data_IF_446787837220
#
_entry.id   IF_446787837220
#
_cell.length_a   1.000
_cell.length_b   1.000
_cell.length_c   1.000
_cell.angle_alpha   90.00
_cell.angle_beta   90.00
_cell.angle_gamma   90.00
#
_symmetry.space_group_name_H-M   'P 1'
#
loop_
_entity.id
_entity.type
_entity.pdbx_description
1 polymer ?
#
# COMPACT_ATOMS: atom_id res chain seq x y z
N UNK A 1 5.98 4.08 2.76
CA UNK A 1 6.38 5.76 2.39
C UNK A 1 5.67 6.20 3.12
N UNK A 2 4.99 7.87 3.05
CA UNK A 2 4.19 8.48 3.44
C UNK A 2 5.00 9.01 4.76
N UNK A 3 3.94 9.93 5.32
CA UNK A 3 3.64 10.47 6.89
C UNK A 3 4.47 9.85 7.91
N UNK A 4 5.43 10.08 8.95
CA UNK A 4 6.16 9.44 9.91
C UNK A 4 4.81 9.92 11.42
N UNK A 5 4.10 9.26 11.42
CA UNK A 5 2.81 9.39 12.59
C UNK A 5 2.98 8.42 13.55
N UNK A 6 3.45 7.20 13.62
CA UNK A 6 3.05 6.03 13.98
C UNK A 6 3.76 6.40 15.67
N UNK A 7 4.43 7.46 16.27
CA UNK A 7 4.45 7.74 17.68
C UNK A 7 3.06 8.42 18.62
N UNK A 8 2.26 8.66 17.65
CA UNK A 8 1.47 9.88 18.13
C UNK A 8 0.03 8.39 17.51
N UNK A 9 0.03 7.95 16.83
CA UNK A 9 -0.97 7.28 16.16
C UNK A 9 -0.99 5.56 17.16
N UNK A 10 0.09 5.39 17.96
CA UNK A 10 0.80 3.84 18.16
C UNK A 10 -0.70 3.52 18.98
N UNK A 11 -1.22 4.72 20.09
CA UNK A 11 -2.22 4.23 21.39
C UNK A 11 -3.44 3.63 20.69
N UNK A 12 -3.43 4.34 19.69
CA UNK A 12 -5.08 4.09 18.53
C UNK A 12 -5.08 3.15 17.78
N UNK A 13 -3.96 2.01 17.45
CA UNK A 13 -3.80 1.02 17.08
C UNK A 13 -4.59 -0.14 17.98
N UNK A 14 -5.86 -1.00 17.07
CA UNK A 14 -6.47 -1.55 17.44
C UNK A 14 -6.17 -3.03 16.59
N UNK A 15 -5.92 -4.68 17.49
CA UNK A 15 -5.70 -5.52 16.92
C UNK A 15 -6.74 -5.89 15.93
N UNK A 16 -6.50 -6.44 14.73
CA UNK A 16 -7.88 -7.03 13.86
C UNK A 16 -7.56 -8.45 13.61
N UNK A 17 -8.36 -9.29 14.44
CA UNK A 17 -8.91 -10.77 14.29
C UNK A 17 -8.84 -10.95 12.78
N UNK A 18 -8.76 -11.98 12.26
CA UNK A 18 -8.89 -12.06 10.72
C UNK A 18 -10.80 -11.69 10.31
N UNK A 19 -11.62 -11.60 11.53
CA UNK A 19 -13.22 -11.78 11.64
C UNK A 19 -13.72 -11.03 11.54
N UNK A 20 -12.62 -9.92 12.11
CA UNK A 20 -12.72 -8.05 12.02
C UNK A 20 -12.58 -7.91 10.23
N UNK A 21 -12.18 -8.35 9.24
CA UNK A 21 -11.56 -8.47 8.08
C UNK A 21 -12.78 -8.84 7.00
N UNK A 22 -13.73 -8.78 7.46
CA UNK A 22 -14.90 -9.19 6.65
C UNK A 22 -15.70 -7.96 5.89
N UNK A 23 -16.34 -7.96 4.69
CA UNK A 23 -16.42 -6.95 4.28
C UNK A 23 -15.24 -6.05 3.07
N UNK A 24 -15.88 -5.52 2.70
CA UNK A 24 -15.54 -4.41 1.42
C UNK A 24 -14.51 -3.89 1.79
N UNK A 25 -13.32 -3.43 1.05
CA UNK A 25 -11.68 -2.95 1.06
C UNK A 25 -11.53 -2.43 -0.02
N UNK A 26 -11.09 -1.00 -0.14
CA UNK A 26 -10.07 -0.36 -0.48
C UNK A 26 -8.71 -0.45 -0.37
N UNK A 27 -7.90 -1.52 -1.16
CA UNK A 27 -6.39 -1.58 -1.24
C UNK A 27 -5.67 -0.55 -1.69
N UNK A 28 -4.91 0.37 -1.21
CA UNK A 28 -3.88 0.88 -2.17
C UNK A 28 -2.91 -0.19 -2.88
N UNK A 29 -3.22 -0.13 -4.24
CA UNK A 29 -2.19 -0.93 -5.43
C UNK A 29 -0.35 -0.63 -5.31
N UNK A 30 -0.68 0.72 -4.98
CA UNK A 30 1.04 0.77 -5.54
C UNK A 30 1.56 0.73 -4.06
N UNK A 31 0.91 1.14 -3.15
CA UNK A 31 1.36 0.27 -1.63
C UNK A 31 1.41 -0.89 -1.73
N UNK A 32 0.40 -1.85 -1.74
CA UNK A 32 0.74 -3.51 -2.49
C UNK A 32 1.48 -4.13 -2.96
N UNK A 33 1.89 -3.38 -3.97
CA UNK A 33 2.20 -3.88 -5.12
C UNK A 33 4.39 -4.07 -4.40
N UNK A 34 4.46 -2.49 -3.87
CA UNK A 34 5.81 -2.48 -3.22
C UNK A 34 5.83 -3.18 -1.84
N UNK A 35 4.82 -3.73 -1.22
CA UNK A 35 5.43 -4.73 -0.25
C UNK A 35 5.43 -5.85 -1.00
N UNK A 36 5.09 -6.20 -1.73
CA UNK A 36 5.06 -7.56 -2.27
C UNK A 36 6.83 -7.76 -3.08
N UNK A 37 6.61 -6.63 -3.43
CA UNK A 37 8.02 -6.92 -4.44
C UNK A 37 9.54 -6.61 -3.22
N UNK A 38 9.07 -5.97 -2.10
CA UNK A 38 10.25 -5.78 -0.90
C UNK A 38 10.13 -7.15 -0.28
N UNK A 39 9.40 -7.72 -0.13
CA UNK A 39 9.32 -8.77 0.64
C UNK A 39 9.00 -10.36 0.15
N UNK A 40 8.37 -10.26 -1.14
CA UNK A 40 8.19 -11.60 -1.31
C UNK A 40 9.71 -11.82 -2.51
N UNK A 41 10.69 -12.72 -1.83
CA UNK A 41 12.15 -12.99 -2.37
C UNK A 41 12.66 -14.43 -2.52
N UNK A 42 13.75 -14.73 -3.02
CA UNK A 42 13.90 -15.84 -2.43
C UNK A 42 15.02 -16.11 -1.00
N UNK A 43 15.44 -17.26 -1.20
CA UNK A 43 15.88 -17.43 0.49
C UNK A 43 17.50 -16.35 0.24
N UNK A 44 18.09 -16.22 -0.84
CA UNK A 44 19.29 -15.55 -0.74
C UNK A 44 19.21 -13.76 -1.46
N UNK A 45 17.24 -13.72 -0.78
CA UNK A 45 16.67 -12.29 -1.18
C UNK A 45 16.86 -11.72 -2.82
N UNK A 46 17.27 -12.10 -3.24
CA UNK A 46 16.60 -12.17 -4.79
C UNK A 46 15.33 -12.35 -4.97
N UNK A 47 14.88 -11.48 -6.10
CA UNK A 47 13.13 -11.26 -6.39
C UNK A 47 12.84 -12.62 -7.01
N UNK A 48 11.78 -12.82 -6.82
CA UNK A 48 10.65 -14.12 -7.50
C UNK A 48 10.90 -13.99 -8.88
N UNK A 49 12.01 -14.57 -9.88
CA UNK A 49 11.76 -13.82 -11.48
C UNK A 49 10.65 -15.69 -12.33
N UNK A 50 10.43 -15.05 -13.61
CA UNK A 50 10.64 -16.28 -14.82
C UNK A 50 11.19 -16.70 -15.17
N UNK A 51 11.56 -17.26 -16.15
CA UNK A 51 12.47 -17.90 -17.30
C UNK A 51 13.32 -17.12 -18.23
N UNK A 52 12.24 -16.06 -18.32
CA UNK A 52 13.03 -14.58 -18.91
C UNK A 52 13.54 -13.41 -18.44
N UNK A 53 13.88 -13.62 -16.73
CA UNK A 53 14.28 -13.14 -15.64
C UNK A 53 13.41 -11.62 -15.34
N UNK A 54 12.41 -12.07 -15.59
CA UNK A 54 11.36 -10.51 -15.35
C UNK A 54 10.23 -10.96 -13.62
N UNK A 55 10.81 -9.67 -13.15
CA UNK A 55 10.36 -9.89 -12.03
C UNK A 55 8.83 -10.38 -11.39
N UNK A 56 8.36 -11.32 -10.65
CA UNK A 56 7.05 -11.88 -10.90
C UNK A 56 6.60 -12.31 -9.31
N UNK A 57 7.70 -11.02 -8.25
CA UNK A 57 7.39 -11.03 -6.86
C UNK A 57 5.71 -10.52 -6.58
N UNK A 58 5.79 -9.84 -7.50
CA UNK A 58 4.15 -9.04 -7.14
C UNK A 58 2.85 -9.52 -7.55
N UNK A 59 2.77 -10.07 -8.47
CA UNK A 59 1.93 -11.59 -9.30
C UNK A 59 1.43 -12.76 -8.31
N UNK A 60 3.05 -13.03 -7.57
CA UNK A 60 2.63 -13.91 -6.10
C UNK A 60 2.25 -13.03 -5.38
N UNK A 61 2.50 -12.22 -5.07
CA UNK A 61 1.81 -11.54 -3.84
C UNK A 61 0.49 -11.17 -3.86
N UNK A 62 0.11 -10.81 -4.98
CA UNK A 62 -1.54 -10.29 -5.30
C UNK A 62 -2.25 -11.42 -5.53
N UNK A 63 -1.46 -12.65 -6.30
CA UNK A 63 -2.41 -14.37 -6.37
C UNK A 63 -2.79 -15.07 -4.59
N UNK A 64 -1.99 -14.84 -4.34
CA UNK A 64 -1.52 -15.64 -2.97
C UNK A 64 -2.72 -14.85 -1.60
N UNK A 65 -2.07 -13.44 -1.82
CA UNK A 65 -2.99 -12.76 -0.95
C UNK A 65 -4.72 -12.49 -1.24
N UNK A 66 -4.81 -12.00 -2.36
CA UNK A 66 -6.36 -11.43 -3.03
C UNK A 66 -6.93 -13.04 -2.58
N UNK A 67 -6.61 -14.57 -3.10
CA UNK A 67 -7.51 -15.49 -2.79
C UNK A 67 -7.30 -15.72 -1.30
N UNK A 68 -6.45 -15.30 -0.66
CA UNK A 68 -6.51 -15.34 0.79
C UNK A 68 -7.15 -14.46 1.58
N UNK A 69 -7.39 -13.66 1.16
CA UNK A 69 -8.54 -12.32 1.38
C UNK A 69 -9.86 -12.60 0.83
N UNK A 70 -10.48 -13.05 -0.55
CA UNK A 70 -11.58 -14.02 -1.02
C UNK A 70 -12.21 -14.52 0.17
N UNK A 71 -11.39 -15.76 0.58
CA UNK A 71 -11.64 -16.60 1.15
C UNK A 71 -12.15 -16.48 3.19
N UNK A 72 -11.48 -15.63 3.00
CA UNK A 72 -12.14 -14.69 4.63
C UNK A 72 -13.20 -14.49 4.72
N UNK A 73 -13.74 -13.93 3.62
CA UNK A 73 -15.09 -13.42 3.59
C UNK A 73 -14.52 -11.93 3.47
N UNK A 74 -13.10 -11.19 3.28
CA UNK A 74 -13.20 -10.33 2.36
C UNK A 74 -13.29 -9.59 1.07
N UNK A 75 -13.99 -8.80 0.50
CA UNK A 75 -13.84 -8.31 -0.94
C UNK A 75 -13.16 -7.09 -1.22
N UNK A 76 -12.00 -7.28 -1.67
CA UNK A 76 -11.01 -5.98 -2.21
C UNK A 76 -11.49 -5.68 -3.48
N UNK A 77 -11.16 -4.34 -3.35
CA UNK A 77 -10.81 -3.37 -4.67
C UNK A 77 -9.91 -2.96 -4.78
N UNK A 78 -8.62 -2.89 -5.88
CA UNK A 78 -7.33 -2.30 -5.91
C UNK A 78 -7.79 -1.17 -6.29
N UNK A 79 -7.00 -0.04 -5.77
CA UNK A 79 -6.72 1.67 -6.24
C UNK A 79 -5.70 1.95 -6.58
N UNK A 80 -5.31 1.86 -8.10
CA UNK A 80 -3.48 1.95 -8.26
C UNK A 80 -3.69 3.73 -8.69
N UNK A 81 -2.81 4.48 -8.14
CA UNK A 81 -2.54 5.72 -8.39
C UNK A 81 -2.54 6.20 -9.92
N UNK A 82 -3.25 7.27 -9.92
CA UNK A 82 -2.95 7.92 -11.63
C UNK A 82 -1.71 8.78 -11.83
N UNK A 83 -2.42 9.99 -12.24
CA UNK A 83 -1.28 11.23 -12.40
C UNK A 83 -0.55 11.69 -10.84
N UNK A 84 0.48 11.63 -10.69
CA UNK A 84 1.60 12.52 -9.40
C UNK A 84 0.96 13.87 -9.31
N UNK A 85 0.69 14.46 -8.55
CA UNK A 85 0.19 15.63 -8.36
C UNK A 85 1.68 16.66 -8.74
N UNK A 86 1.92 17.78 -8.45
CA UNK A 86 2.98 18.40 -9.48
C UNK A 86 4.12 18.72 -8.22
N UNK A 87 3.58 18.74 -6.35
CA UNK A 87 3.44 18.66 -5.34
C UNK A 87 4.48 17.70 -4.79
N UNK A 88 4.43 16.14 -5.54
CA UNK A 88 4.94 15.49 -5.75
C UNK A 88 6.19 15.25 -6.23
N UNK A 89 6.68 16.34 -7.16
CA UNK A 89 7.20 15.68 -8.51
C UNK A 89 9.06 16.23 -7.57
N UNK A 90 9.20 16.83 -6.32
CA UNK A 90 10.30 16.87 -5.92
C UNK A 90 10.93 15.31 -4.99
N UNK A 91 9.84 14.69 -4.74
CA UNK A 91 9.42 13.66 -3.89
C UNK A 91 10.22 12.43 -4.74
N UNK A 92 9.50 12.40 -5.87
CA UNK A 92 9.48 11.54 -7.30
C UNK A 92 10.93 11.59 -7.42
N UNK A 93 11.64 12.61 -7.48
CA UNK A 93 12.74 12.94 -8.60
C UNK A 93 13.94 12.31 -7.51
N UNK A 94 13.92 12.97 -6.22
CA UNK A 94 14.82 12.45 -5.00
C UNK A 94 14.57 10.51 -4.99
N UNK A 95 13.21 10.04 -4.68
CA UNK A 95 13.17 8.20 -5.12
C UNK A 95 13.67 7.95 -6.14
N UNK A 96 13.72 8.39 -7.48
CA UNK A 96 14.35 8.33 -8.72
C UNK A 96 15.85 7.94 -8.05
N UNK A 97 16.61 8.80 -7.87
CA UNK A 97 18.14 9.72 -7.95
C UNK A 97 18.30 8.04 -6.72
N UNK A 98 17.29 7.87 -5.38
CA UNK A 98 17.94 6.59 -4.50
C UNK A 98 17.99 5.16 -5.03
N UNK A 99 16.94 5.29 -6.04
CA UNK A 99 16.93 4.02 -6.74
C UNK A 99 18.03 3.56 -7.65
N UNK A 100 18.26 4.39 -8.64
CA UNK A 100 19.32 4.86 -9.46
C UNK A 100 20.81 4.38 -9.19
N UNK A 101 21.17 4.89 -7.74
CA UNK A 101 22.15 4.68 -6.95
C UNK A 101 22.21 3.45 -6.01
N UNK A 102 21.04 2.98 -5.54
CA UNK A 102 20.83 1.55 -4.83
C UNK A 102 21.01 0.46 -5.55
N UNK A 103 20.33 0.50 -7.10
CA UNK A 103 20.81 0.17 -8.43
C UNK A 103 22.16 -0.45 -8.91
N UNK A 104 22.65 0.50 -8.16
CA UNK A 104 24.59 0.39 -8.27
C UNK A 104 25.02 -0.52 -7.77
N UNK A 105 24.93 -0.10 -6.74
CA UNK A 105 25.52 -0.55 -5.37
C UNK A 105 24.79 -2.25 -5.52
N UNK A 106 23.53 -2.29 -5.55
CA UNK A 106 23.67 -3.47 -5.87
C UNK A 106 24.30 -4.60 -6.92
N UNK A 107 24.29 -3.82 -8.06
CA UNK A 107 25.53 -5.03 -9.09
C UNK A 107 26.81 -5.26 -8.30
N UNK A 108 27.13 -3.66 -7.67
CA UNK A 108 28.37 -4.32 -7.42
C UNK A 108 28.77 -5.00 -6.30
N UNK A 109 27.47 -5.00 -4.96
CA UNK A 109 27.40 -5.90 -3.94
C UNK A 109 26.77 -7.56 -4.50
N UNK A 110 26.55 -7.33 -5.91
CA UNK A 110 26.75 -8.75 -6.24
C UNK A 110 27.76 -9.21 -7.16
N UNK A 111 28.36 -8.84 -7.48
CA UNK A 111 30.16 -8.71 -8.24
C UNK A 111 30.92 -9.60 -6.95
N UNK A 112 30.72 -8.73 -5.51
CA UNK A 112 31.25 -8.55 -4.70
C UNK A 112 30.89 -10.27 -3.45
N UNK A 113 29.85 -10.34 -4.06
CA UNK A 113 29.34 -11.53 -3.12
C UNK A 113 28.93 -11.20 -1.70
N UNK A 114 28.90 -10.20 -1.76
CA UNK A 114 28.22 -9.45 -0.36
C UNK A 114 26.23 -9.48 -0.61
N UNK A 115 26.37 -10.82 -0.23
CA UNK A 115 24.54 -11.44 -0.39
C UNK A 115 23.56 -9.74 0.83
N UNK A 116 24.36 -9.68 2.03
CA UNK A 116 23.71 -8.74 3.07
C UNK A 116 23.54 -7.47 2.28
N UNK A 117 24.41 -6.74 2.05
CA UNK A 117 24.44 -5.73 0.91
C UNK A 117 23.67 -5.66 -0.23
N UNK A 118 24.01 -6.59 -0.90
CA UNK A 118 22.81 -6.98 -2.39
C UNK A 118 21.27 -6.59 -1.66
N UNK A 119 20.89 -7.94 -1.10
CA UNK A 119 19.98 -7.89 -0.39
C UNK A 119 18.92 -6.08 0.19
N UNK A 120 19.62 -5.23 0.36
CA UNK A 120 19.27 -4.14 1.17
C UNK A 120 19.18 -3.48 -0.10
N UNK A 121 20.03 -3.22 -0.92
CA UNK A 121 20.10 -2.14 -2.08
C UNK A 121 19.27 -3.19 -2.95
N UNK A 122 18.78 -4.10 -3.26
CA UNK A 122 17.97 -4.65 -4.37
C UNK A 122 16.49 -4.72 -3.95
N UNK A 123 16.45 -4.24 -2.17
CA UNK A 123 14.66 -3.66 -1.67
C UNK A 123 15.04 -2.43 -1.79
N UNK A 124 15.68 -1.38 -1.99
CA UNK A 124 15.92 0.00 -2.31
C UNK A 124 15.57 0.38 -3.72
N UNK A 125 16.18 -0.43 -4.62
CA UNK A 125 16.64 -0.12 -6.19
C UNK A 125 15.09 -0.94 -6.11
N UNK A 126 14.00 -1.11 -5.82
CA UNK A 126 12.15 -2.07 -6.19
C UNK A 126 11.92 -0.85 -6.61
N UNK A 127 11.45 -0.80 -7.78
CA UNK A 127 10.53 0.14 -8.77
C UNK A 127 9.17 -0.39 -9.16
N UNK A 128 7.68 0.42 -9.03
CA UNK A 128 6.73 -0.28 -9.78
C UNK A 128 6.77 0.71 -11.22
N UNK A 129 6.81 0.11 -12.12
CA UNK A 129 6.62 0.12 -13.99
C UNK A 129 5.58 0.06 -14.02
N UNK A 130 4.98 0.31 -15.63
CA UNK A 130 4.55 0.09 -16.46
C UNK A 130 3.64 -1.37 -16.32
N UNK A 131 4.81 -2.23 -16.49
CA UNK A 131 5.06 -3.97 -16.66
C UNK A 131 4.39 -4.54 -15.45
N UNK A 132 4.83 -4.09 -14.32
CA UNK A 132 4.60 -4.30 -13.08
C UNK A 132 2.81 -4.00 -13.00
N UNK A 133 2.51 -2.88 -13.26
CA UNK A 133 1.02 -2.75 -13.09
C UNK A 133 0.23 -3.05 -13.93
N UNK A 134 0.74 -3.34 -15.44
CA UNK A 134 -0.82 -3.75 -16.28
C UNK A 134 -0.68 -5.29 -16.12
N UNK A 135 0.83 -5.81 -15.61
CA UNK A 135 0.48 -7.86 -15.54
C UNK A 135 -0.70 -7.65 -14.05
N UNK A 136 -0.51 -6.51 -12.61
CA UNK A 136 -0.74 -6.65 -11.63
C UNK A 136 -2.48 -6.59 -12.09
N UNK A 137 -2.82 -5.44 -13.11
CA UNK A 137 -4.50 -5.29 -13.16
C UNK A 137 -4.86 -6.90 -14.11
N UNK A 138 -4.31 -7.26 -15.27
CA UNK A 138 -4.53 -8.36 -16.08
C UNK A 138 -5.09 -9.25 -14.97
N UNK A 139 -4.36 -9.81 -13.80
CA UNK A 139 -4.08 -11.18 -13.05
C UNK A 139 -5.28 -10.68 -11.97
N UNK A 140 -6.10 -9.26 -11.72
CA UNK A 140 -7.38 -8.92 -10.71
C UNK A 140 -8.41 -9.29 -11.73
N UNK A 141 -8.06 -8.91 -13.21
CA UNK A 141 -9.65 -9.07 -13.95
C UNK A 141 -8.96 -11.08 -14.25
N UNK A 142 -8.46 -11.45 -14.18
CA UNK A 142 -8.77 -12.35 -14.15
C UNK A 142 -9.23 -13.46 -12.76
N UNK A 143 -8.72 -12.80 -11.77
CA UNK A 143 -9.33 -13.41 -10.55
C UNK A 143 -10.90 -12.91 -10.43
N UNK A 144 -11.39 -12.32 -11.28
CA UNK A 144 -12.66 -11.43 -10.90
C UNK A 144 -12.62 -10.39 -10.08
N UNK A 145 -11.82 -9.38 -9.56
CA UNK A 145 -11.68 -8.24 -9.03
C UNK A 145 -11.47 -7.16 -9.48
N UNK A 146 -12.31 -6.00 -8.61
CA UNK A 146 -12.25 -5.26 -9.49
C UNK A 146 -11.18 -4.26 -8.70
N UNK A 147 -11.12 -3.42 -9.60
CA UNK A 147 -9.87 -2.49 -9.79
C UNK A 147 -10.07 -0.83 -10.41
N UNK A 148 -9.82 -0.02 -9.91
CA UNK A 148 -9.61 0.91 -10.67
C UNK A 148 -8.39 2.16 -10.56
N UNK A 149 -8.54 3.01 -11.64
CA UNK A 149 -7.37 4.03 -11.62
C UNK A 149 -7.57 5.23 -10.86
N UNK A 150 -7.06 6.06 -9.73
CA UNK A 150 -7.53 7.25 -9.31
C UNK A 150 -6.70 8.49 -10.10
N UNK A 151 -7.72 9.73 -9.76
CA UNK A 151 -7.61 10.68 -11.05
C UNK A 151 -6.03 11.09 -10.27
N UNK A 152 -5.93 10.84 -9.06
CA UNK A 152 -3.98 11.59 -8.54
C UNK A 152 -3.70 9.83 -7.76
N UNK A 153 -3.74 10.18 -6.33
CA UNK A 153 -3.14 9.03 -5.36
C UNK A 153 -4.30 8.06 -5.19
N UNK A 154 -3.79 7.16 -4.99
CA UNK A 154 -4.65 5.78 -4.93
C UNK A 154 -5.03 5.94 -3.55
N UNK A 155 -4.17 6.08 -2.47
CA UNK A 155 -4.68 6.03 -1.05
C UNK A 155 -5.97 7.52 -1.00
N UNK A 156 -5.63 8.47 -1.08
CA UNK A 156 -6.90 9.45 -1.20
C UNK A 156 -8.22 8.90 -1.92
N UNK A 157 -8.13 8.22 -3.10
CA UNK A 157 -9.54 7.67 -3.54
C UNK A 157 -9.91 6.28 -2.89
N UNK A 158 -9.24 5.67 -2.43
CA UNK A 158 -9.42 4.59 -1.15
C UNK A 158 -10.00 5.24 -0.18
N UNK A 159 -9.55 6.22 0.51
CA UNK A 159 -9.78 7.19 1.48
C UNK A 159 -11.36 7.75 1.53
N UNK A 160 -11.80 8.33 0.37
CA UNK A 160 -12.72 8.70 -0.41
C UNK A 160 -13.95 7.70 -0.20
N UNK A 161 -13.54 5.99 -0.95
CA UNK A 161 -14.31 5.58 -0.99
C UNK A 161 -14.82 4.76 -0.01
N UNK A 162 -14.10 4.96 1.06
CA UNK A 162 -13.93 4.45 2.63
C UNK A 162 -15.28 5.70 3.26
N UNK A 163 -15.23 6.53 2.85
CA UNK A 163 -16.01 8.00 3.80
C UNK A 163 -17.15 8.07 3.46
N UNK A 164 -17.09 7.52 1.54
CA UNK A 164 -18.75 7.81 1.17
C UNK A 164 -19.73 6.62 1.60
N UNK A 165 -18.34 5.19 1.84
CA UNK A 165 -19.38 4.01 2.34
C UNK A 165 -19.45 2.88 1.04
N UNK A 166 -18.83 3.26 0.14
CA UNK A 166 -19.06 2.32 -0.86
C UNK A 166 -18.04 1.13 -0.76
N UNK A 167 -16.70 1.28 0.30
CA UNK A 167 -16.36 0.32 1.18
C UNK A 167 -15.92 0.11 2.44
N UNK A 168 -16.28 -0.24 3.10
CA UNK A 168 -16.34 -0.94 4.91
C UNK A 168 -14.60 -0.46 5.58
N UNK A 169 -13.32 -0.19 4.51
CA UNK A 169 -12.35 0.70 5.20
C UNK A 169 -11.24 0.40 3.79
N UNK A 170 -9.94 1.50 4.34
CA UNK A 170 -9.30 1.62 3.52
C UNK A 170 -7.72 0.64 3.85
N UNK A 171 -7.00 0.13 3.04
CA UNK A 171 -5.98 -0.85 3.44
C UNK A 171 -4.80 -0.13 2.45
N UNK A 172 -3.90 0.50 3.41
CA UNK A 172 -2.73 0.99 2.78
C UNK A 172 -1.55 0.46 4.51
N UNK A 173 -0.19 0.45 3.75
CA UNK A 173 0.47 0.77 5.13
C UNK A 173 1.21 1.94 5.41
N UNK A 174 0.75 3.58 4.63
CA UNK A 174 0.84 4.18 4.79
C UNK A 174 -0.32 5.14 6.15
N UNK A 175 0.03 6.15 6.89
CA UNK A 175 -1.20 7.05 7.38
C UNK A 175 -1.87 7.96 6.56
N UNK A 176 -1.24 8.23 5.62
CA UNK A 176 -1.53 9.68 4.71
C UNK A 176 -3.15 9.24 4.02
N UNK A 177 -3.41 7.95 4.14
CA UNK A 177 -4.85 7.81 4.26
C UNK A 177 -6.03 8.43 5.86
N UNK A 178 -5.66 8.27 6.67
CA UNK A 178 -5.92 8.97 7.60
C UNK A 178 -6.39 10.50 7.25
N UNK A 179 -4.97 11.30 6.80
CA UNK A 179 -4.79 12.84 6.28
C UNK A 179 -5.90 12.89 5.38
N UNK A 180 -5.96 12.09 4.19
CA UNK A 180 -7.10 12.10 3.41
C UNK A 180 -8.64 11.95 3.93
N UNK A 181 -8.79 11.77 5.32
CA UNK A 181 -10.24 11.32 5.87
C UNK A 181 -10.46 10.08 5.50
N UNK A 182 -9.79 8.95 5.81
CA UNK A 182 -10.32 7.44 6.01
C UNK A 182 -11.03 6.89 7.06
N UNK A 183 -12.17 6.88 7.34
CA UNK A 183 -12.72 6.82 8.52
C UNK A 183 -12.16 5.56 9.68
N UNK A 184 -11.90 4.36 8.39
CA UNK A 184 -11.72 3.39 9.22
C UNK A 184 -10.28 3.10 8.58
N UNK A 185 -8.91 2.69 8.58
CA UNK A 185 -7.99 2.44 8.13
C UNK A 185 -7.31 0.85 8.47
N UNK A 186 -7.38 -0.16 7.68
CA UNK A 186 -6.52 -1.11 8.11
C UNK A 186 -5.07 -1.44 7.49
N UNK A 187 -4.16 -1.27 8.02
CA UNK A 187 -2.77 -2.13 8.08
C UNK A 187 -2.52 -3.48 8.37
N UNK A 188 -0.93 -3.85 7.60
CA UNK A 188 -0.28 -5.22 8.12
C UNK A 188 -1.27 -6.62 7.23
N UNK A 189 -2.09 -5.38 6.83
CA UNK A 189 -3.19 -6.86 5.86
C UNK A 189 -2.57 -7.66 4.67
N UNK A 190 -1.90 -6.76 3.64
CA UNK A 190 -0.89 -7.36 2.30
C UNK A 190 0.46 -8.31 3.10
N UNK A 191 0.62 -7.64 5.00
CA UNK A 191 1.83 -8.57 5.01
C UNK A 191 1.82 -9.50 6.18
N UNK A 192 0.57 -9.64 6.41
CA UNK A 192 -0.05 -10.17 7.66
C UNK A 192 0.76 -12.13 7.85
N UNK A 193 1.16 -12.47 8.87
CA UNK A 193 1.24 -13.81 9.23
C UNK A 193 2.72 -14.27 9.82
N UNK A 194 3.13 -15.33 9.60
CA UNK A 194 4.45 -15.74 10.14
C UNK A 194 5.45 -15.15 9.01
N UNK A 195 6.70 -14.44 9.44
CA UNK A 195 7.61 -14.55 8.50
C UNK A 195 9.02 -14.33 9.15
N UNK A 196 9.67 -14.69 8.46
CA UNK A 196 11.20 -15.11 8.84
C UNK A 196 11.96 -13.79 8.72
N UNK A 197 12.36 -12.75 9.70
CA UNK A 197 13.62 -11.75 9.28
C UNK A 197 14.32 -11.98 10.09
N UNK A 198 16.05 -12.16 9.26
CA UNK A 198 17.32 -12.22 10.18
C UNK A 198 17.32 -13.48 11.40
N UNK A 199 16.31 -14.60 10.88
CA UNK A 199 16.56 -15.87 11.38
C UNK A 199 15.37 -15.80 12.54
N UNK A 200 14.81 -14.97 12.66
CA UNK A 200 13.47 -14.46 13.96
C UNK A 200 12.65 -15.27 13.46
N UNK A 201 11.60 -15.70 13.75
CA UNK A 201 10.09 -15.71 13.54
C UNK A 201 9.38 -14.39 13.91
N UNK A 202 8.76 -13.64 13.11
CA UNK A 202 7.59 -12.53 13.98
C UNK A 202 7.08 -12.50 13.23
N UNK A 203 5.35 -12.43 14.08
CA UNK A 203 4.09 -12.72 13.71
C UNK A 203 3.49 -11.08 13.55
N UNK A 204 3.77 -11.18 12.25
CA UNK A 204 2.48 -9.80 11.61
C UNK A 204 1.10 -9.57 11.82
N UNK A 205 0.46 -9.11 12.81
CA UNK A 205 -1.11 -8.69 13.05
C UNK A 205 -1.33 -8.06 12.21
N UNK A 206 -2.69 -7.96 11.60
CA UNK A 206 -3.77 -6.42 11.22
C UNK A 206 -3.67 -6.19 12.32
N UNK A 207 -4.00 -4.36 12.16
CA UNK A 207 -3.93 -3.57 12.90
C UNK A 207 -5.03 -2.55 12.13
N UNK A 208 -6.35 -1.86 12.92
CA UNK A 208 -6.95 -1.25 12.66
C UNK A 208 -6.66 0.59 13.29
N UNK A 209 -7.11 1.32 12.44
CA UNK A 209 -7.13 2.36 13.37
C UNK A 209 -8.76 3.70 12.69
N UNK A 210 -9.35 4.06 13.80
CA UNK A 210 -10.24 5.07 13.62
C UNK A 210 -10.29 6.32 13.64
N UNK A 211 -10.19 6.94 12.58
CA UNK A 211 -10.26 8.31 12.29
C UNK A 211 -10.48 9.54 13.63
N UNK A 212 -11.76 9.21 13.78
CA UNK A 212 -12.47 9.40 14.88
C UNK A 212 -11.62 9.02 16.23
N UNK A 213 -11.34 8.42 16.49
CA UNK A 213 -11.02 7.95 18.13
C UNK A 213 -9.37 9.01 17.73
N UNK A 214 -8.95 8.67 16.59
CA UNK A 214 -7.19 9.39 16.31
C UNK A 214 -7.72 10.72 16.75
N UNK A 215 -8.00 11.44 16.48
CA UNK A 215 -8.65 12.92 16.53
C UNK A 215 -8.85 13.56 17.19
N UNK A 216 -10.23 12.78 18.55
CA UNK A 216 -10.87 12.72 19.62
C UNK A 216 -9.51 12.57 20.81
N UNK A 217 -8.86 11.44 20.78
CA UNK A 217 -7.64 11.02 21.68
C UNK A 217 -6.39 11.91 22.03
N UNK A 218 -6.10 12.41 20.22
CA UNK A 218 -5.38 13.60 20.26
C UNK A 218 -5.33 15.68 20.37
N UNK A 219 -7.03 15.23 20.53
CA UNK A 219 -7.73 16.78 20.82
C UNK A 219 -7.08 17.64 19.66
N UNK A 220 -7.36 17.13 18.01
CA UNK A 220 -7.37 17.66 17.48
C UNK A 220 -7.91 17.65 15.88
N UNK A 221 -8.38 18.88 15.64
CA UNK A 221 -9.36 18.35 14.21
C UNK A 221 -8.32 17.58 12.65
N UNK A 222 -9.38 17.19 11.50
CA UNK A 222 -9.10 16.54 10.66
C UNK A 222 -7.73 17.58 9.67
N UNK A 223 -7.75 18.81 9.66
CA UNK A 223 -7.10 19.76 9.42
C UNK A 223 -6.22 20.18 10.27
N UNK A 224 -5.87 20.07 11.67
CA UNK A 224 -4.78 20.27 12.35
C UNK A 224 -4.10 19.19 12.62
N UNK A 225 -4.85 17.93 12.22
CA UNK A 225 -3.60 16.72 11.60
C UNK A 225 -2.88 16.73 10.40
N UNK A 226 -3.32 16.75 9.59
CA UNK A 226 -2.73 17.17 8.34
C UNK A 226 -1.71 18.66 8.26
N UNK A 227 -1.90 19.74 9.49
CA UNK A 227 -1.38 20.24 9.52
C UNK A 227 0.48 19.45 10.68
N UNK A 228 0.14 18.52 11.63
CA UNK A 228 1.17 17.94 12.24
C UNK A 228 1.97 17.05 10.69
N UNK A 229 0.91 16.56 10.31
CA UNK A 229 2.06 16.23 8.80
C UNK A 229 2.59 16.76 7.79
N UNK A 230 2.05 17.94 7.91
CA UNK A 230 3.50 18.66 7.31
C UNK A 230 4.39 19.67 7.95
N UNK A 231 4.23 19.79 9.25
CA UNK A 231 5.48 19.68 10.01
C UNK A 231 6.53 18.74 9.90
N UNK A 232 5.49 17.43 10.43
CA UNK A 232 6.68 16.55 10.29
C UNK A 232 7.53 15.60 9.16
N UNK A 233 6.45 16.40 8.14
CA UNK A 233 6.84 16.01 6.43
C UNK A 233 6.22 14.97 5.98
N UNK A 234 5.38 15.55 4.71
CA UNK A 234 4.85 14.47 3.39
C UNK A 234 5.42 14.18 2.65
N UNK A 235 5.01 13.43 1.57
CA UNK A 235 5.03 13.10 0.11
C UNK A 235 5.15 14.08 -0.63
N UNK A 236 4.69 15.54 0.13
CA UNK A 236 4.47 16.82 -0.67
C UNK A 236 5.62 17.83 -0.06
N UNK A 237 6.27 17.39 0.74
CA UNK A 237 6.71 18.68 1.17
C UNK A 237 8.07 17.81 2.33
N UNK A 238 9.32 17.97 2.73
CA UNK A 238 10.25 17.48 3.59
C UNK A 238 10.31 17.53 4.99
N UNK A 239 9.06 18.49 5.42
CA UNK A 239 8.78 18.89 6.59
C UNK A 239 9.87 19.81 7.74
N UNK A 240 9.13 19.74 8.69
CA UNK A 240 10.45 20.79 9.25
C UNK A 240 11.31 20.06 10.25
N UNK A 241 12.91 20.88 10.15
CA UNK A 241 14.03 19.85 10.39
C UNK A 241 13.93 19.50 11.96
N UNK A 242 14.30 18.63 12.61
CA UNK A 242 14.15 18.30 14.12
C UNK A 242 12.86 18.46 15.26
N UNK A 243 11.53 18.41 14.10
CA UNK A 243 10.40 18.53 14.41
C UNK A 243 9.77 16.87 14.44
N UNK A 244 9.43 16.18 15.29
CA UNK A 244 8.93 15.10 15.14
C UNK A 244 7.25 15.23 15.40
N UNK A 245 6.44 13.93 15.75
CA UNK A 245 5.21 13.77 14.96
C UNK A 245 4.89 14.28 16.94
N UNK A 246 5.30 13.82 17.72
CA UNK A 246 4.90 14.87 18.93
C UNK A 246 5.34 15.81 19.21
N UNK A 247 6.18 16.40 18.95
CA UNK A 247 6.45 18.07 18.69
C UNK A 247 5.93 19.14 17.46
N UNK A 248 5.40 18.09 16.77
CA UNK A 248 4.26 18.66 15.56
C UNK A 248 3.12 18.83 15.89
N UNK A 249 2.36 17.63 17.08
CA UNK A 249 1.39 17.80 17.46
C UNK A 249 1.05 18.99 18.64
N UNK A 250 2.22 19.28 19.57
CA UNK A 250 2.07 20.19 20.44
C UNK A 250 2.03 21.32 19.71
N UNK A 251 2.85 21.65 19.10
CA UNK A 251 2.81 22.90 18.08
C UNK A 251 1.38 23.77 17.53
N UNK A 252 0.74 22.50 17.15
CA UNK A 252 -0.96 22.30 16.44
C UNK A 252 -1.51 22.86 17.52
N UNK A 253 -1.47 22.34 18.69
CA UNK A 253 -2.74 22.18 19.87
C UNK A 253 -2.14 23.73 20.52
N UNK A 254 -0.97 24.17 20.47
CA UNK A 254 -0.72 25.01 21.25
C UNK A 254 -1.21 26.89 19.91
N UNK A 255 -1.40 26.36 18.80
CA UNK A 255 -2.23 27.15 17.90
C UNK A 255 -0.95 27.90 17.25
N UNK A 256 0.07 27.31 17.17
CA UNK A 256 1.54 27.81 16.52
C UNK A 256 1.87 27.68 15.50
N UNK A 257 1.14 26.94 14.53
CA UNK A 257 1.58 26.12 13.05
C UNK A 257 2.11 27.79 12.41
N UNK A 258 0.90 28.01 11.92
CA UNK A 258 1.04 29.61 11.08
C UNK A 258 2.58 30.32 11.60
N UNK A 259 2.38 30.49 12.68
CA UNK A 259 4.02 30.94 14.01
C UNK A 259 5.10 30.30 13.19
N UNK A 260 5.13 29.26 13.13
CA UNK A 260 6.40 27.82 13.05
C UNK A 260 6.73 28.25 12.07
N UNK A 261 5.62 27.71 10.72
CA UNK A 261 5.80 27.97 9.45
C UNK A 261 6.26 29.28 8.81
N UNK A 262 5.86 30.61 9.38
CA UNK A 262 6.90 31.93 9.02
C UNK A 262 7.94 31.46 9.85
N UNK A 263 8.46 31.46 10.47
CA UNK A 263 9.44 31.68 11.16
C UNK A 263 10.57 30.52 10.87
N UNK A 264 10.26 29.33 10.62
CA UNK A 264 11.15 28.27 10.91
C UNK A 264 10.98 27.62 9.01
N UNK A 265 10.59 27.94 8.06
CA UNK A 265 9.83 27.54 6.78
C UNK A 265 10.11 28.79 5.88
N UNK A 266 11.02 29.50 5.95
CA UNK A 266 10.86 30.70 5.35
C UNK A 266 10.52 30.22 3.68
N UNK A 267 9.71 31.35 3.23
CA UNK A 267 8.74 30.87 1.92
C UNK A 267 7.72 29.40 1.48
N UNK A 268 7.63 28.99 2.59
CA UNK A 268 6.57 27.75 2.47
C UNK A 268 5.74 27.78 2.38
N UNK A 269 4.96 27.46 1.31
CA UNK A 269 3.24 27.48 1.60
C UNK A 269 2.31 26.76 2.07
N UNK A 270 2.03 26.25 2.81
CA UNK A 270 1.61 25.10 3.53
C UNK A 270 0.17 24.89 2.83
N UNK A 271 -0.69 26.28 1.92
CA UNK A 271 -2.14 25.76 1.48
C UNK A 271 -2.16 24.79 0.53
N UNK A 272 -1.22 24.93 -0.23
CA UNK A 272 -1.62 23.53 -2.01
C UNK A 272 -1.23 21.89 -1.11
N UNK A 273 -0.60 22.14 0.05
CA UNK A 273 -0.93 20.85 0.77
C UNK A 273 -1.91 20.19 1.48
N UNK A 274 -2.57 21.59 1.89
CA UNK A 274 -3.42 21.34 3.08
C UNK A 274 -4.89 21.15 1.91
N UNK A 275 -4.96 22.08 1.03
CA UNK A 275 -6.23 22.38 0.04
C UNK A 275 -6.01 20.44 -0.78
N UNK A 276 -4.71 19.89 -1.10
CA UNK A 276 -4.56 18.46 -1.65
C UNK A 276 -4.57 17.78 -0.88
N UNK A 277 -4.39 17.41 0.79
CA UNK A 277 -4.97 16.25 2.00
C UNK A 277 -6.73 17.05 1.65
N UNK A 278 -7.74 17.60 1.85
CA UNK A 278 -8.85 18.20 2.70
C UNK A 278 -9.24 17.77 1.04
N UNK A 279 -9.33 18.20 -0.52
CA UNK A 279 -10.03 18.00 -1.25
C UNK A 279 -9.33 17.21 -2.43
N UNK A 280 -8.48 16.24 -2.21
CA UNK A 280 -7.70 15.49 -2.83
C UNK A 280 -8.90 15.30 -4.56
N UNK A 281 -8.08 15.72 -5.38
CA UNK A 281 -8.51 15.02 -7.37
C UNK A 281 -9.15 13.29 -6.73
N UNK A 282 -10.55 12.91 -6.62
CA UNK A 282 -11.02 11.55 -6.77
C UNK A 282 -11.69 11.64 -7.50
N UNK A 283 -12.74 10.53 -8.12
CA UNK A 283 -13.58 10.35 -8.36
C UNK A 283 -14.92 9.20 -7.84
N UNK A 284 -15.84 9.36 -8.12
CA UNK A 284 -16.90 9.34 -8.11
C UNK A 284 -17.41 7.78 -9.08
N UNK A 285 -17.07 7.66 -10.26
CA UNK A 285 -17.06 7.09 -11.38
C UNK A 285 -16.48 5.94 -11.36
N UNK A 286 -16.93 4.77 -10.57
CA UNK A 286 -16.59 3.53 -10.32
C UNK A 286 -17.81 1.99 -10.57
N UNK A 287 -17.45 1.25 -10.76
CA UNK A 287 -18.37 -0.10 -10.43
C UNK A 287 -17.77 -1.21 -9.72
N UNK A 288 -18.03 -1.21 -8.76
CA UNK A 288 -17.59 -2.87 -7.98
C UNK A 288 -18.38 -4.04 -8.13
N UNK A 289 -17.67 -4.55 -8.78
CA UNK A 289 -18.44 -5.77 -9.11
C UNK A 289 -17.31 -7.00 -9.37
N UNK A 290 -17.47 -8.27 -8.55
CA UNK A 290 -17.00 -9.04 -8.16
C UNK A 290 -16.92 -10.13 -9.18
N UNK A 291 -16.36 -10.47 -9.68
CA UNK A 291 -16.58 -12.20 -10.71
C UNK A 291 -16.29 -13.39 -10.35
N UNK A 292 -16.80 -14.41 -10.66
CA UNK A 292 -16.03 -15.48 -11.32
C UNK A 292 -14.79 -15.38 -11.56
N UNK A 293 -13.70 -16.17 -10.96
CA UNK A 293 -11.97 -16.07 -11.55
C UNK A 293 -12.24 -17.24 -12.86
N UNK A 294 -11.45 -16.53 -14.17
CA UNK A 294 -11.18 -16.86 -15.01
C UNK A 294 -9.71 -18.08 -15.14
N UNK A 295 -10.30 -19.52 -14.47
CA UNK A 295 -9.62 -20.23 -14.40
C UNK A 295 -8.69 -20.39 -15.30
N UNK A 296 -8.95 -20.62 -17.05
CA UNK A 296 -7.97 -20.82 -17.55
C UNK A 296 -7.14 -19.77 -18.06
N UNK A 297 -7.43 -18.63 -18.00
CA UNK A 297 -6.74 -17.73 -18.32
C UNK A 297 -5.58 -16.89 -17.36
N UNK A 298 -6.03 -17.69 -15.91
CA UNK A 298 -4.83 -17.15 -14.92
C UNK A 298 -3.63 -18.55 -15.16
N UNK A 299 -4.13 -19.65 -15.63
CA UNK A 299 -3.16 -20.69 -15.80
C UNK A 299 -2.72 -20.74 -16.92
N UNK A 300 -2.92 -19.85 -17.95
CA UNK A 300 -2.25 -19.54 -18.92
C UNK A 300 -1.35 -18.19 -18.57
N UNK A 301 -1.59 -17.47 -18.32
CA UNK A 301 -1.16 -16.32 -17.74
C UNK A 301 0.27 -16.66 -17.18
N UNK A 302 -0.61 -17.10 -15.74
CA UNK A 302 0.45 -17.19 -14.65
C UNK A 302 1.68 -18.48 -15.24
N UNK A 303 1.21 -19.71 -15.04
CA UNK A 303 1.84 -21.37 -15.99
C UNK A 303 2.76 -20.47 -17.21
N UNK A 304 2.02 -20.58 -18.53
CA UNK A 304 3.02 -20.47 -19.60
C UNK A 304 3.73 -19.12 -19.43
N UNK A 305 2.61 -18.07 -19.29
CA UNK A 305 3.43 -16.57 -19.73
C UNK A 305 4.55 -16.43 -18.03
N UNK A 306 4.61 -16.62 -17.14
CA UNK A 306 5.30 -16.35 -16.22
C UNK A 306 6.19 -17.18 -15.74
N UNK A 307 5.63 -18.54 -16.04
CA UNK A 307 6.52 -19.89 -15.21
C UNK A 307 5.97 -20.13 -13.82
N UNK A 308 4.87 -20.17 -13.33
CA UNK A 308 4.58 -20.50 -11.97
C UNK A 308 4.04 -21.87 -12.52
N UNK A 309 4.34 -22.78 -11.53
CA UNK A 309 3.96 -24.05 -11.02
C UNK A 309 2.51 -23.84 -10.94
N UNK A 310 2.10 -24.79 -11.86
CA UNK A 310 0.82 -25.33 -11.95
C UNK A 310 0.31 -25.46 -10.52
N UNK A 311 0.83 -26.41 -9.35
CA UNK A 311 0.45 -26.28 -8.43
C UNK A 311 0.42 -25.59 -7.39
N UNK A 312 1.03 -24.35 -7.34
CA UNK A 312 1.08 -23.57 -7.03
C UNK A 312 -0.40 -22.63 -7.18
N UNK A 313 -0.55 -22.43 -8.56
CA UNK A 313 -1.67 -21.62 -9.19
C UNK A 313 -3.30 -22.42 -8.97
N UNK A 314 -3.30 -23.86 -8.73
CA UNK A 314 -4.58 -24.69 -8.26
C UNK A 314 -4.08 -24.25 -6.76
N UNK A 315 -3.59 -24.10 -5.67
CA UNK A 315 -3.57 -24.49 -4.51
C UNK A 315 -4.21 -22.30 -4.07
N UNK A 316 -3.95 -21.72 -4.90
CA UNK A 316 -4.32 -20.58 -4.97
C UNK A 316 -5.96 -20.75 -4.68
N UNK A 317 -6.19 -21.58 -6.04
CA UNK A 317 -7.71 -20.95 -6.35
C UNK A 317 -8.60 -22.17 -5.76
N UNK A 318 -7.51 -23.18 -4.94
CA UNK A 318 -8.57 -24.08 -4.17
C UNK A 318 -8.99 -23.81 -2.70
N UNK A 319 -8.21 -22.37 -2.95
CA UNK A 319 -8.78 -21.84 -1.44
C UNK A 319 -10.11 -20.97 -1.33
N UNK A 320 -10.23 -20.81 -2.80
CA UNK A 320 -11.81 -19.88 -3.18
C UNK A 320 -12.48 -20.97 -3.79
N UNK A 321 -12.44 -22.25 -2.82
CA UNK A 321 -13.47 -23.15 -3.40
C UNK A 321 -13.73 -23.25 -4.94
N UNK A 322 -12.60 -22.78 -5.94
CA UNK A 322 -12.54 -23.44 -7.23
C UNK A 322 -11.48 -24.52 -7.08
N UNK A 323 -12.29 -25.46 -8.02
CA UNK A 323 -11.26 -26.81 -7.98
C UNK A 323 -11.61 -27.05 -9.59
N UNK A 324 -10.75 -28.17 -10.15
CA UNK A 324 -10.53 -28.23 -10.97
C UNK A 324 -11.72 -29.19 -12.07
N UNK A 325 -12.75 -28.92 -12.88
CA UNK A 325 -14.05 -29.33 -13.41
C UNK A 325 -15.02 -28.93 -12.88
N UNK A 326 -15.11 -27.74 -11.72
CA UNK A 326 -16.49 -27.57 -11.19
C UNK A 326 -16.88 -25.76 -11.45
N UNK A 327 -18.29 -25.76 -12.40
CA UNK A 327 -18.15 -24.59 -13.02
C UNK A 327 -19.84 -23.82 -12.10
N UNK A 328 -19.72 -24.18 -11.10
CA UNK A 328 -21.21 -23.19 -10.25
C UNK A 328 -20.27 -22.48 -8.66
N UNK A 329 -20.28 -21.92 -7.82
CA UNK A 329 -21.18 -20.49 -8.24
C UNK A 329 -22.21 -19.98 -7.29
N UNK A 330 -22.37 -20.89 -6.50
CA UNK A 330 -23.90 -20.54 -5.24
C UNK A 330 -22.77 -19.89 -4.15
N UNK A 331 -21.88 -20.01 -3.88
CA UNK A 331 -21.53 -19.68 -2.56
C UNK A 331 -20.19 -18.11 -2.32
N UNK A 332 -20.52 -17.21 -3.75
CA UNK A 332 -19.59 -16.17 -3.69
C UNK A 332 -20.72 -14.97 -3.94
N UNK A 333 -22.33 -15.41 -3.90
CA UNK A 333 -23.37 -14.07 -4.26
C UNK A 333 -24.25 -14.09 -3.20
#
# INVERSE_FOLDING_TARGET
MGVALRDILAPYKHRAGWDGLAGTAAIDAHNALYQFLSIIRQADGTPLVDAEGRVTSHLSGLLFRTTKFLAMGMRPVYVFDGAPPELKAATIRARRTVREEAGRQYAAAVESGDHAEAYKQARMATRIDAAVIGSAQRLLDLLGVPWLTAPSEGEAQAARMAANGAVAYAVTQDYDALLFGAPDLARNITISGRRRLHGRTIVVEPERIRLAEVLEGLGVTRAELIEVGILVGTDFNEGLRGVGPKTALKIVREGRFEETVAERMPGFDPDPIRTFFLEPPVTDDYCLDWRAPDVEGLRAMLGDEYSFSVERVNAALERIGVTAGQRTLDQWF
#
